data_IF_035232528159
#
_entry.id   IF_035232528159
#
_cell.length_a   1.000
_cell.length_b   1.000
_cell.length_c   1.000
_cell.angle_alpha   90.00
_cell.angle_beta   90.00
_cell.angle_gamma   90.00
#
_symmetry.space_group_name_H-M   'P 1'
#
loop_
_entity.id
_entity.type
_entity.pdbx_description
1 polymer ?
#
# COMPACT_ATOMS: atom_id res chain seq x y z
N UNK A 1 -15.46 -10.80 -5.14
CA UNK A 1 -14.76 -10.72 -4.64
C UNK A 1 -14.15 -10.40 -4.31
N UNK A 2 -13.34 -10.51 -3.84
CA UNK A 2 -12.93 -10.58 -2.87
C UNK A 2 -12.49 -10.15 -3.28
N UNK A 3 -11.93 -10.03 -2.25
CA UNK A 3 -11.07 -9.40 -2.38
C UNK A 3 -9.98 -9.61 -1.83
N UNK A 4 -8.66 -9.10 -0.91
CA UNK A 4 -8.51 -9.44 -0.06
C UNK A 4 -9.32 -9.31 1.47
N UNK A 5 -9.29 -10.42 1.78
CA UNK A 5 -9.94 -10.54 2.99
C UNK A 5 -8.98 -10.99 4.22
N UNK A 6 -8.01 -11.16 4.12
CA UNK A 6 -6.89 -11.26 5.13
C UNK A 6 -5.55 -10.76 5.18
N UNK A 7 -5.26 -10.11 5.86
CA UNK A 7 -3.65 -8.90 5.84
C UNK A 7 -2.77 -9.90 5.30
N UNK A 8 -3.04 -11.57 5.95
CA UNK A 8 -2.30 -12.44 6.05
C UNK A 8 -1.83 -12.82 4.60
N UNK A 9 -2.52 -12.86 3.95
CA UNK A 9 -2.42 -12.93 2.47
C UNK A 9 -1.56 -12.13 1.84
N UNK A 10 -1.38 -11.34 2.06
CA UNK A 10 -0.63 -9.93 1.82
C UNK A 10 0.98 -10.34 1.61
N UNK A 11 1.81 -9.95 0.86
CA UNK A 11 3.02 -10.15 0.94
C UNK A 11 3.76 -9.18 1.79
N UNK A 12 4.42 -9.36 2.18
CA UNK A 12 5.27 -8.51 3.67
C UNK A 12 5.70 -7.34 2.72
N UNK A 13 5.94 -6.80 1.62
CA UNK A 13 6.24 -5.79 0.95
C UNK A 13 5.39 -5.44 -0.04
N UNK A 14 4.70 -4.32 -0.57
CA UNK A 14 3.72 -4.35 -1.62
C UNK A 14 4.15 -3.02 -2.35
N UNK A 15 4.34 -3.31 -3.27
CA UNK A 15 4.52 -2.38 -4.89
C UNK A 15 3.34 -1.16 -4.62
N UNK A 16 3.67 -0.17 -5.41
CA UNK A 16 2.12 0.38 -5.17
C UNK A 16 1.09 0.38 -5.95
N UNK A 17 1.33 -0.35 -7.05
CA UNK A 17 0.39 -1.07 -8.02
C UNK A 17 -0.47 -2.41 -6.99
N UNK A 18 0.13 -2.72 -6.23
CA UNK A 18 -0.19 -3.56 -5.28
C UNK A 18 -1.26 -2.75 -4.26
N UNK A 19 -0.61 -1.97 -3.14
CA UNK A 19 -1.56 -1.00 -2.86
C UNK A 19 -2.30 -0.77 -3.60
N UNK A 20 -2.82 -0.11 -4.53
CA UNK A 20 -3.95 0.03 -5.62
C UNK A 20 -5.17 -0.58 -5.42
N UNK A 21 -4.51 -2.12 -5.81
CA UNK A 21 -5.47 -2.85 -6.19
C UNK A 21 -5.96 -3.20 -4.70
N UNK A 22 -5.19 -3.17 -3.44
CA UNK A 22 -5.92 -3.32 -1.94
C UNK A 22 -6.84 -2.47 -1.59
N UNK A 23 -6.28 -1.14 -1.66
CA UNK A 23 -7.62 0.18 -1.64
C UNK A 23 -8.25 0.58 -2.45
N UNK A 24 -8.13 -0.44 -3.61
CA UNK A 24 -9.51 0.06 -5.12
C UNK A 24 -9.38 1.22 -5.51
N UNK A 25 -8.39 1.77 -5.58
CA UNK A 25 -7.71 2.94 -5.84
C UNK A 25 -6.76 3.55 -7.21
N UNK A 26 -7.17 4.52 -8.25
CA UNK A 26 -6.12 4.08 -9.16
C UNK A 26 -4.77 3.82 -8.38
N UNK A 27 -3.77 4.10 -9.73
CA UNK A 27 -2.17 3.95 -9.31
C UNK A 27 -1.69 5.21 -9.16
N UNK A 28 -2.23 6.12 -9.67
CA UNK A 28 -2.04 7.33 -9.28
C UNK A 28 -2.28 8.06 -8.31
N UNK A 29 -3.52 7.69 -7.53
CA UNK A 29 -3.53 7.84 -6.10
C UNK A 29 -3.03 7.18 -4.89
N UNK A 30 -2.44 6.21 -5.51
CA UNK A 30 -1.61 5.36 -4.47
C UNK A 30 -0.51 5.61 -4.95
N UNK A 31 0.13 6.42 -5.22
CA UNK A 31 1.72 7.05 -5.49
C UNK A 31 1.39 8.26 -4.82
N UNK A 32 -0.15 8.99 -5.02
CA UNK A 32 0.11 10.48 -4.15
C UNK A 32 -0.03 10.12 -3.14
N UNK A 33 -0.39 8.81 -2.43
CA UNK A 33 -0.55 8.51 -0.64
C UNK A 33 0.84 8.32 -0.69
N UNK A 34 1.63 7.56 -1.04
CA UNK A 34 2.76 7.01 -0.63
C UNK A 34 3.97 8.38 -0.73
N UNK A 35 3.76 9.21 -1.60
CA UNK A 35 4.59 10.31 -1.75
C UNK A 35 4.25 11.14 -0.63
N UNK A 36 3.09 11.18 -0.38
CA UNK A 36 2.90 12.50 0.52
C UNK A 36 2.98 11.92 1.86
N UNK A 37 3.72 10.98 2.12
CA UNK A 37 3.84 9.93 3.52
C UNK A 37 2.66 9.94 4.26
N UNK A 38 1.43 9.60 3.59
CA UNK A 38 0.21 8.95 4.48
C UNK A 38 0.10 7.67 4.61
N UNK A 39 1.18 7.10 3.56
CA UNK A 39 1.58 5.54 4.01
C UNK A 39 3.01 5.36 3.94
N UNK A 40 3.50 4.95 5.06
CA UNK A 40 4.97 4.56 5.17
C UNK A 40 5.68 3.92 4.07
N UNK A 41 6.41 4.00 3.22
CA UNK A 41 7.01 3.38 2.72
C UNK A 41 8.25 3.66 2.45
N UNK A 42 9.24 2.73 1.70
CA UNK A 42 10.78 2.93 1.53
C UNK A 42 10.96 3.07 0.21
N UNK A 43 11.60 3.97 -0.11
CA UNK A 43 12.40 4.11 -1.55
C UNK A 43 12.88 3.46 -1.86
N UNK A 44 12.82 2.83 -3.14
CA UNK A 44 14.30 1.68 -3.86
C UNK A 44 14.39 2.32 -4.87
N UNK A 45 15.71 2.72 -5.14
CA UNK A 45 15.58 3.05 -6.67
C UNK A 45 14.73 4.17 -6.95
N UNK A 46 13.49 3.58 -8.40
CA UNK A 46 12.58 4.57 -9.03
C UNK A 46 11.22 3.64 -8.59
N UNK A 47 11.38 3.07 -7.45
CA UNK A 47 10.11 2.22 -6.96
C UNK A 47 10.07 2.55 -5.11
N UNK A 48 8.28 2.31 -4.83
CA UNK A 48 8.67 2.42 -3.38
C UNK A 48 7.95 1.18 -2.98
N UNK A 49 8.60 0.81 -1.87
CA UNK A 49 8.31 -0.64 -1.34
C UNK A 49 7.65 -0.23 -0.35
N UNK A 50 6.26 -0.93 0.27
CA UNK A 50 5.36 -0.28 1.25
C UNK A 50 5.15 -1.65 1.87
N UNK A 51 6.05 -1.57 3.25
CA UNK A 51 5.86 -2.59 4.17
C UNK A 51 4.20 -2.71 4.42
N UNK A 52 3.91 -4.27 4.74
CA UNK A 52 2.17 -4.60 4.68
C UNK A 52 2.05 -3.92 6.45
N UNK A 53 2.86 -3.70 7.39
CA UNK A 53 2.47 -3.02 8.60
C UNK A 53 2.18 -1.70 8.30
N UNK A 54 2.52 -0.88 7.57
CA UNK A 54 1.73 0.65 6.95
C UNK A 54 0.77 0.27 6.70
N UNK A 55 0.82 -0.29 5.67
CA UNK A 55 -0.58 -0.20 4.93
C UNK A 55 -1.67 -0.42 6.14
N UNK A 56 -1.26 -1.66 7.25
CA UNK A 56 -3.10 -2.18 8.16
C UNK A 56 -2.64 -0.73 8.77
N UNK A 57 -1.19 -0.09 9.27
CA UNK A 57 -1.24 1.26 10.06
C UNK A 57 -2.00 2.06 9.45
N UNK A 58 -2.38 2.40 8.37
CA UNK A 58 -3.13 3.76 7.38
C UNK A 58 -4.12 3.34 7.73
N UNK A 59 -4.96 1.35 7.46
CA UNK A 59 -6.24 1.65 7.68
C UNK A 59 -7.45 2.20 9.03
N UNK A 60 -5.68 1.19 10.05
CA UNK A 60 -6.51 1.77 11.45
C UNK A 60 -7.02 2.81 11.73
N UNK A 61 -6.03 3.62 11.10
CA UNK A 61 -6.43 5.31 11.43
C UNK A 61 -7.35 6.37 10.86
N UNK A 62 -7.69 5.46 9.92
CA UNK A 62 -8.88 6.26 9.13
C UNK A 62 -10.41 5.20 9.27
#
# INVERSE_FOLDING_TARGET
MAVITSFENLPLVLHVKDLAVVLSISQNTAYALVRSGQIRSVRTGRTYRIPKDALIEYLNKS
#
